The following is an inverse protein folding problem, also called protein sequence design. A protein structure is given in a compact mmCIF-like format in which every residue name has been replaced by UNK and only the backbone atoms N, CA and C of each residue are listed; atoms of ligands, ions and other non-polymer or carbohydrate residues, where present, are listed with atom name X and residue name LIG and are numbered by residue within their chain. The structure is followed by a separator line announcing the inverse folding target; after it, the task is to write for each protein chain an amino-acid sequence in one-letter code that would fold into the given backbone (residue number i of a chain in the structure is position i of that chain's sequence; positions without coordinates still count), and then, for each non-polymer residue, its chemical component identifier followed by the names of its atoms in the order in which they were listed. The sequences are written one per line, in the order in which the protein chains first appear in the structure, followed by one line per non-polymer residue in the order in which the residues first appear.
data_IF_708915058610
#
_entry.id   IF_708915058610
#
_cell.length_a   1.000
_cell.length_b   1.000
_cell.length_c   1.000
_cell.angle_alpha   90.00
_cell.angle_beta   90.00
_cell.angle_gamma   90.00
#
_symmetry.space_group_name_H-M   'P 1'
#
loop_
_entity.id
_entity.type
_entity.pdbx_description
1 polymer ?
#
# COMPACT_ATOMS: atom_id res chain seq x y z
N UNK A 1 -14.33 15.91 4.35
CA UNK A 1 -13.46 14.31 4.49
C UNK A 1 -12.77 14.51 3.42
N UNK A 2 -11.65 14.19 3.76
CA UNK A 2 -10.66 14.06 2.48
C UNK A 2 -10.77 12.38 2.29
N UNK A 3 -10.65 12.17 0.75
CA UNK A 3 -11.04 10.66 0.08
C UNK A 3 -10.42 10.21 0.67
N UNK A 4 -8.96 10.26 1.38
CA UNK A 4 -7.89 9.51 2.41
C UNK A 4 -8.65 9.18 2.73
N UNK A 5 -9.09 9.90 4.15
CA UNK A 5 -9.93 9.27 4.79
C UNK A 5 -11.42 8.33 4.79
N UNK A 6 -11.80 8.40 4.26
CA UNK A 6 -12.98 7.76 3.41
C UNK A 6 -12.36 6.50 2.92
N UNK A 7 -11.50 6.55 2.41
CA UNK A 7 -10.90 5.24 2.01
C UNK A 7 -9.90 4.33 3.06
N UNK A 8 -9.70 4.61 4.01
CA UNK A 8 -9.62 4.41 5.24
C UNK A 8 -10.57 3.73 6.36
N UNK A 9 -11.97 4.16 6.68
CA UNK A 9 -13.09 4.06 7.11
C UNK A 9 -13.64 3.00 6.32
N UNK A 10 -13.48 2.43 5.00
CA UNK A 10 -13.66 1.47 4.53
C UNK A 10 -12.85 0.52 4.48
N UNK A 11 -11.67 0.41 4.36
CA UNK A 11 -10.14 -0.31 4.52
C UNK A 11 -10.75 -1.00 5.56
N UNK A 12 -10.89 -0.34 6.99
CA UNK A 12 -11.26 -1.22 8.25
C UNK A 12 -12.52 -1.78 8.58
N UNK A 13 -13.32 -2.22 7.37
CA UNK A 13 -14.33 -3.05 7.49
C UNK A 13 -13.69 -4.29 6.90
N UNK A 14 -12.56 -4.28 5.97
CA UNK A 14 -12.34 -5.42 4.95
C UNK A 14 -11.10 -6.21 6.46
N UNK A 15 -11.54 -7.39 6.19
CA UNK A 15 -10.37 -8.34 6.54
C UNK A 15 -9.50 -8.88 5.49
N UNK A 16 -7.86 -8.56 5.71
CA UNK A 16 -6.90 -9.40 4.79
C UNK A 16 -5.96 -10.57 5.28
N UNK A 17 -5.91 -11.34 4.48
CA UNK A 17 -4.80 -12.72 4.23
C UNK A 17 -4.27 -11.99 3.56
N UNK A 18 -2.87 -11.34 3.50
CA UNK A 18 -1.97 -10.68 2.74
C UNK A 18 -0.79 -11.57 4.21
N UNK A 19 -0.06 -11.98 3.70
CA UNK A 19 0.79 -12.70 4.26
C UNK A 19 2.09 -12.12 4.99
N UNK A 20 1.93 -10.38 4.72
CA UNK A 20 2.86 -9.41 5.12
C UNK A 20 4.07 -9.85 6.18
N UNK A 21 3.82 -10.47 6.95
CA UNK A 21 4.74 -11.05 7.95
C UNK A 21 5.81 -11.89 7.41
N UNK A 22 5.21 -12.81 6.33
CA UNK A 22 6.15 -13.94 5.20
C UNK A 22 7.11 -12.79 4.22
N UNK A 23 6.53 -11.88 3.51
CA UNK A 23 7.69 -10.80 2.80
C UNK A 23 8.62 -10.40 3.79
N UNK A 24 8.17 -9.45 4.89
CA UNK A 24 8.91 -8.68 5.46
C UNK A 24 9.74 -9.61 6.41
N UNK A 25 9.98 -10.73 6.71
CA UNK A 25 10.86 -11.78 7.16
C UNK A 25 11.97 -11.72 6.04
N UNK A 26 11.34 -12.13 4.89
CA UNK A 26 12.45 -12.62 3.73
C UNK A 26 13.62 -11.57 3.44
N UNK A 27 12.88 -9.60 3.57
CA UNK A 27 13.72 -8.58 3.65
C UNK A 27 14.71 -8.26 4.54
N UNK A 28 14.18 -8.76 5.79
CA UNK A 28 14.90 -8.59 6.79
C UNK A 28 15.32 -9.70 7.77
N UNK A 29 16.28 -10.43 6.91
CA UNK A 29 16.22 -12.30 7.45
C UNK A 29 17.15 -11.90 9.15
N UNK A 30 18.00 -11.28 9.16
CA UNK A 30 18.40 -10.65 10.37
C UNK A 30 17.59 -10.08 11.49
N UNK A 31 16.65 -9.82 11.52
CA UNK A 31 16.11 -8.78 12.10
C UNK A 31 14.97 -9.68 13.10
N UNK A 32 14.56 -9.12 14.16
CA UNK A 32 13.39 -10.26 14.76
C UNK A 32 11.95 -9.30 14.50
N UNK A 33 10.76 -10.26 14.26
CA UNK A 33 9.83 -10.04 14.12
C UNK A 33 9.14 -8.79 14.88
N UNK A 34 9.52 -8.59 16.14
CA UNK A 34 9.01 -7.89 16.95
C UNK A 34 9.61 -5.91 16.70
N UNK A 35 10.71 -6.50 15.88
CA UNK A 35 11.58 -4.86 15.48
C UNK A 35 11.53 -4.58 14.28
N UNK A 36 11.13 -5.55 13.37
CA UNK A 36 10.61 -5.48 11.81
C UNK A 36 8.94 -4.70 12.15
N UNK A 37 8.18 -5.02 13.33
CA UNK A 37 7.01 -5.17 13.15
C UNK A 37 6.74 -3.37 12.99
N UNK A 38 7.92 -2.61 14.74
CA UNK A 38 8.06 -0.96 14.86
C UNK A 38 8.48 -0.46 13.66
N UNK A 39 9.28 -1.03 12.65
CA UNK A 39 9.82 0.40 11.55
C UNK A 39 8.13 -0.12 10.73
N UNK A 40 7.89 -1.17 10.39
CA UNK A 40 7.10 -1.66 9.24
C UNK A 40 4.96 -1.20 9.96
N UNK A 41 4.83 -0.41 10.53
CA UNK A 41 3.97 -0.79 11.49
C UNK A 41 2.77 -0.36 10.24
N UNK A 42 3.04 0.99 9.75
CA UNK A 42 2.04 1.68 8.86
C UNK A 42 1.84 0.94 7.19
N UNK A 43 2.54 0.07 6.94
CA UNK A 43 2.46 -1.08 6.12
C UNK A 43 1.21 -2.04 6.33
N UNK A 44 0.92 -2.65 7.68
CA UNK A 44 -0.37 -3.19 7.59
C UNK A 44 -1.71 -2.28 7.21
N UNK A 45 -1.44 -0.82 8.18
CA UNK A 45 -2.52 -0.42 7.38
C UNK A 45 -2.57 0.36 6.12
N UNK A 46 -1.69 0.70 5.72
CA UNK A 46 -1.97 0.32 3.98
C UNK A 46 -2.22 -0.57 3.26
N UNK A 47 -1.52 -1.92 3.92
CA UNK A 47 -2.46 -3.30 3.10
C UNK A 47 -3.90 -3.30 3.06
N UNK A 48 -4.07 -3.00 3.92
CA UNK A 48 -5.88 -3.15 4.06
C UNK A 48 -6.74 -1.62 3.17
N UNK A 49 -5.89 -0.90 2.91
CA UNK A 49 -6.58 0.13 1.85
C UNK A 49 -6.40 -0.06 0.62
N UNK A 50 -5.05 -0.52 0.63
CA UNK A 50 -4.24 -1.48 -0.88
C UNK A 50 -5.04 -2.28 -1.33
N UNK A 51 -5.57 -3.11 -0.70
CA UNK A 51 -6.61 -4.38 -1.00
C UNK A 51 -8.18 -3.45 -1.35
N UNK A 52 -8.55 -3.28 -0.30
CA UNK A 52 -9.78 -1.87 -0.35
C UNK A 52 -9.65 -1.59 -2.03
N UNK A 53 -8.92 -0.36 -2.21
CA UNK A 53 -9.23 -0.23 -3.79
C UNK A 53 -8.49 -0.73 -4.48
N UNK A 54 -8.27 -2.15 -4.86
CA UNK A 54 -7.95 -2.83 -6.03
C UNK A 54 -9.57 -3.49 -5.88
N UNK A 55 -9.67 -4.43 -5.22
CA UNK A 55 -10.94 -5.05 -5.11
C UNK A 55 -12.40 -4.45 -5.11
N UNK A 56 -11.90 -2.69 -4.76
CA UNK A 56 -13.59 -1.53 -5.19
C UNK A 56 -13.02 -0.86 -6.57
N UNK A 57 -12.06 -0.92 -7.24
CA UNK A 57 -11.73 -0.12 -8.14
C UNK A 57 -12.75 0.52 -9.12
N UNK A 58 -13.33 -0.70 -9.73
CA UNK A 58 -14.45 -0.73 -10.80
C UNK A 58 -15.85 -0.15 -10.34
N UNK A 59 -15.88 -0.49 -8.68
CA UNK A 59 -16.93 0.03 -8.09
C UNK A 59 -17.00 1.71 -7.98
N UNK A 60 -15.96 2.63 -7.23
CA UNK A 60 -15.57 3.68 -7.68
C UNK A 60 -15.39 4.33 -8.56
N UNK A 61 -15.03 3.65 -10.00
CA UNK A 61 -15.50 3.82 -11.02
C UNK A 61 -17.15 4.22 -11.78
N UNK A 62 -18.08 3.75 -11.11
CA UNK A 62 -19.30 4.18 -10.99
C UNK A 62 -19.55 5.32 -10.53
N UNK A 63 -19.03 5.54 -9.24
CA UNK A 63 -19.42 6.90 -8.70
C UNK A 63 -18.02 8.08 -9.28
N UNK A 64 -17.60 7.69 -10.37
CA UNK A 64 -16.40 8.49 -10.81
C UNK A 64 -14.91 9.16 -10.30
N UNK A 65 -14.86 8.25 -9.01
CA UNK A 65 -13.26 8.06 -8.47
C UNK A 65 -12.20 7.56 -8.77
N UNK A 66 -12.36 6.74 -10.14
CA UNK A 66 -11.18 5.79 -10.78
C UNK A 66 -9.61 6.43 -10.45
N UNK A 67 -9.84 7.26 -11.09
CA UNK A 67 -8.79 8.17 -11.13
C UNK A 67 -7.94 8.37 -9.75
N UNK A 68 -8.90 9.30 -9.12
CA UNK A 68 -8.50 9.62 -7.34
C UNK A 68 -7.73 8.19 -6.77
N UNK A 69 -8.58 6.90 -7.05
CA UNK A 69 -8.53 5.77 -6.30
C UNK A 69 -7.57 5.01 -6.70
N UNK A 70 -6.82 5.35 -8.18
CA UNK A 70 -5.94 4.42 -8.93
C UNK A 70 -4.22 5.22 -8.25
N UNK A 71 -4.56 6.86 -7.91
CA UNK A 71 -3.51 7.75 -7.50
C UNK A 71 -3.23 7.22 -6.25
N UNK A 72 -4.38 6.92 -5.00
CA UNK A 72 -4.20 6.63 -3.77
C UNK A 72 -3.98 5.17 -3.97
N UNK A 73 -4.10 4.45 -5.10
CA UNK A 73 -3.36 2.98 -4.38
C UNK A 73 -1.72 3.16 -5.04
N UNK A 74 -1.48 3.91 -5.40
CA UNK A 74 -0.25 4.05 -6.34
C UNK A 74 0.52 4.48 -4.88
N UNK A 75 0.32 5.45 -4.33
CA UNK A 75 0.78 6.38 -2.84
C UNK A 75 1.30 5.38 -2.50
N UNK A 76 0.21 4.39 -1.47
CA UNK A 76 0.31 3.59 -0.83
C UNK A 76 0.58 2.54 -1.12
N UNK A 77 1.11 1.97 -2.18
CA UNK A 77 2.28 0.83 -2.76
C UNK A 77 3.51 0.89 -2.24
N UNK A 78 3.73 2.80 -3.15
CA UNK A 78 4.87 3.40 -3.06
C UNK A 78 5.59 2.97 -1.30
N UNK A 79 4.08 3.77 -0.69
CA UNK A 79 4.80 3.75 1.17
C UNK A 79 4.93 2.35 1.70
N UNK A 80 4.29 0.89 1.32
CA UNK A 80 4.41 0.04 1.79
C UNK A 80 5.06 -1.06 1.12
N UNK A 81 4.96 -0.91 -0.21
CA UNK A 81 6.20 -1.78 -0.94
C UNK A 81 7.04 -0.69 -1.11
N UNK A 82 8.08 -0.04 -1.20
CA UNK A 82 8.78 0.61 -1.49
C UNK A 82 10.22 0.17 -2.47
N UNK A 83 10.46 -0.90 -2.03
CA UNK A 83 11.34 -2.40 -2.51
C UNK A 83 10.72 -2.51 -3.99
N UNK A 84 9.94 -2.44 -4.03
CA UNK A 84 8.99 -3.17 -5.71
C UNK A 84 8.88 -2.17 -6.27
N UNK A 85 9.32 -1.00 -6.02
CA UNK A 85 9.49 0.77 -6.76
C UNK A 85 10.25 1.25 -7.54
N UNK A 86 11.45 0.63 -6.62
CA UNK A 86 12.92 1.43 -6.41
C UNK A 86 13.51 1.15 -8.12
N UNK A 87 13.17 0.50 -8.69
CA UNK A 87 13.52 0.64 -10.26
C UNK A 87 13.07 1.61 -11.47
N UNK A 88 11.99 2.22 -10.84
CA UNK A 88 11.33 3.28 -12.03
C UNK A 88 11.78 4.44 -11.38
N UNK A 89 12.54 5.07 -10.64
CA UNK A 89 13.16 6.07 -9.87
C UNK A 89 14.60 6.40 -10.80
N UNK A 90 15.49 5.55 -10.53
CA UNK A 90 16.76 5.21 -11.02
C UNK A 90 16.89 5.75 -13.05
N UNK A 91 16.05 5.26 -13.50
CA UNK A 91 15.94 5.45 -15.01
C UNK A 91 15.68 7.03 -15.17
N UNK A 92 14.52 8.00 -14.51
CA UNK A 92 14.64 9.38 -14.80
C UNK A 92 15.48 10.06 -14.05
N UNK A 93 16.20 9.74 -13.58
CA UNK A 93 17.76 10.32 -12.91
C UNK A 93 19.04 10.41 -13.74
N UNK A 94 18.75 9.68 -15.26
CA UNK A 94 19.63 9.48 -16.06
C UNK A 94 19.34 10.01 -17.59
N UNK A 95 18.13 10.98 -17.52
CA UNK A 95 18.18 11.83 -18.65
C UNK A 95 17.91 13.43 -18.28
N UNK A 96 18.72 14.05 -17.11
CA UNK A 96 18.99 14.99 -16.81
C UNK A 96 20.61 15.59 -17.03
#
# INVERSE_FOLDING_TARGET
MDNTHYYKIVAAQFKSNVDRKKHLIKLYPKTKWEDILKIRQNDYNNDTIIQYLIQNIDVLETFGYRTVAEKHLRDYQLQAYPELFIAEETDSQREC
#
